data_IF_019221351523
#
_entry.id   IF_019221351523
#
_cell.length_a   1.000
_cell.length_b   1.000
_cell.length_c   1.000
_cell.angle_alpha   90.00
_cell.angle_beta   90.00
_cell.angle_gamma   90.00
#
_symmetry.space_group_name_H-M   'P 1'
#
loop_
_entity.id
_entity.type
_entity.pdbx_description
1 polymer ?
#
# COMPACT_ATOMS: atom_id res chain seq x y z
N UNK A 1 -66.83 -8.29 -2.14
CA UNK A 1 -65.55 -7.79 -2.89
C UNK A 1 -64.40 -8.16 -2.18
N UNK A 2 -63.21 -9.33 -2.52
CA UNK A 2 -62.38 -9.73 -1.20
C UNK A 2 -61.29 -8.84 -1.72
N UNK A 3 -60.93 -7.74 -1.45
CA UNK A 3 -59.61 -7.17 -2.07
C UNK A 3 -58.22 -7.43 -1.63
N UNK A 4 -57.41 -7.74 -2.48
CA UNK A 4 -56.06 -8.06 -2.61
C UNK A 4 -55.26 -6.95 -2.10
N UNK A 5 -54.40 -7.50 -0.76
CA UNK A 5 -53.47 -6.76 -0.59
C UNK A 5 -51.76 -6.89 -0.95
N UNK A 6 -51.01 -6.33 -1.28
CA UNK A 6 -49.74 -6.77 -1.72
C UNK A 6 -48.84 -5.83 -0.33
N UNK A 7 -47.79 -6.90 -0.11
CA UNK A 7 -46.92 -6.61 0.82
C UNK A 7 -45.37 -6.07 0.02
N UNK A 8 -44.85 -5.10 0.77
CA UNK A 8 -43.93 -4.08 0.09
C UNK A 8 -42.74 -4.28 1.04
N UNK A 9 -41.20 -4.76 0.73
CA UNK A 9 -40.41 -4.31 1.52
C UNK A 9 -39.78 -3.14 1.91
N UNK A 10 -39.43 -2.63 3.64
CA UNK A 10 -38.83 -1.22 3.91
C UNK A 10 -37.92 -1.03 2.92
N UNK A 11 -37.43 0.37 2.84
CA UNK A 11 -35.83 0.98 2.49
C UNK A 11 -34.88 0.02 2.76
N UNK A 12 -34.35 -0.02 2.08
CA UNK A 12 -32.97 -0.69 2.32
C UNK A 12 -33.40 -2.25 2.03
N UNK A 13 -34.14 -2.78 1.93
CA UNK A 13 -34.68 -4.25 1.99
C UNK A 13 -34.96 -4.49 0.67
N UNK A 14 -34.59 -6.29 0.39
CA UNK A 14 -35.05 -6.66 -1.27
C UNK A 14 -35.96 -7.80 -1.02
N UNK A 15 -36.59 -8.41 -1.99
CA UNK A 15 -37.29 -8.63 -2.31
C UNK A 15 -36.30 -10.74 -2.79
N UNK A 16 -36.30 -11.35 -1.49
CA UNK A 16 -35.65 -12.68 -2.13
C UNK A 16 -36.60 -13.60 -1.98
N UNK A 17 -36.14 -14.11 -3.88
CA UNK A 17 -37.17 -15.15 -4.54
C UNK A 17 -36.34 -16.35 -4.32
N UNK A 18 -36.63 -16.99 -3.24
CA UNK A 18 -36.08 -18.86 -2.91
C UNK A 18 -37.31 -19.77 -3.68
N UNK A 19 -36.72 -20.78 -3.98
CA UNK A 19 -37.23 -22.01 -4.62
C UNK A 19 -38.92 -21.95 -4.74
N UNK A 20 -39.51 -21.30 -3.82
CA UNK A 20 -41.51 -21.75 -3.86
C UNK A 20 -41.80 -20.47 -3.82
N UNK A 21 -42.31 -20.07 -4.58
CA UNK A 21 -43.20 -18.88 -4.99
C UNK A 21 -44.27 -18.07 -3.88
N UNK A 22 -43.89 -17.90 -2.48
CA UNK A 22 -44.69 -17.42 -1.53
C UNK A 22 -44.38 -16.09 -1.57
N UNK A 23 -45.25 -15.18 -2.14
CA UNK A 23 -46.21 -14.29 -2.41
C UNK A 23 -45.18 -13.11 -1.41
N UNK A 24 -43.66 -12.71 -1.93
CA UNK A 24 -42.68 -11.12 -1.91
C UNK A 24 -42.88 -11.13 -0.07
N UNK A 25 -43.10 -12.23 1.06
CA UNK A 25 -43.12 -11.99 2.34
C UNK A 25 -41.84 -12.41 3.35
N UNK A 26 -40.79 -12.28 2.24
CA UNK A 26 -39.29 -13.04 2.81
C UNK A 26 -38.58 -10.74 2.29
N UNK A 27 -38.44 -10.21 3.01
CA UNK A 27 -37.65 -9.03 2.60
C UNK A 27 -35.86 -9.69 3.34
N UNK A 28 -35.22 -9.33 2.33
CA UNK A 28 -33.90 -9.77 2.94
C UNK A 28 -33.08 -8.43 3.07
N UNK A 29 -32.22 -7.76 4.06
CA UNK A 29 -31.25 -6.42 3.28
C UNK A 29 -30.30 -6.36 2.40
N UNK A 30 -30.57 -5.55 1.99
CA UNK A 30 -29.81 -5.01 0.57
C UNK A 30 -29.03 -4.71 1.14
N UNK A 31 -27.55 -5.51 0.51
CA UNK A 31 -26.18 -5.42 1.34
C UNK A 31 -25.52 -4.50 -0.21
N UNK A 32 -25.64 -2.52 0.76
CA UNK A 32 -25.41 -1.84 -0.32
C UNK A 32 -23.18 -1.76 -1.05
N UNK A 33 -22.98 -2.44 -0.31
CA UNK A 33 -21.62 -2.46 -0.21
C UNK A 33 -20.99 -3.86 -1.53
N UNK A 34 -22.00 -4.47 -1.55
CA UNK A 34 -21.60 -5.85 -2.33
C UNK A 34 -21.66 -5.87 -3.81
N UNK A 35 -21.33 -4.46 -4.29
CA UNK A 35 -21.77 -4.31 -6.10
C UNK A 35 -21.86 -2.74 -5.89
N UNK A 36 -20.20 -2.36 -7.45
CA UNK A 36 -20.13 -0.90 -7.13
C UNK A 36 -21.21 -0.20 -7.70
N UNK A 37 -22.18 -0.81 -8.25
CA UNK A 37 -24.00 -0.12 -8.54
C UNK A 37 -24.71 -0.01 -7.36
N UNK A 38 -24.71 -0.35 -6.46
CA UNK A 38 -25.14 -0.04 -5.32
C UNK A 38 -24.72 0.56 -4.61
N UNK A 39 -23.10 0.78 -4.56
CA UNK A 39 -22.16 1.40 -3.59
C UNK A 39 -22.12 2.78 -4.24
N UNK A 40 -22.84 4.21 -3.18
CA UNK A 40 -23.20 5.27 -3.83
C UNK A 40 -21.80 6.20 -2.99
N UNK A 41 -21.01 5.39 -1.84
CA UNK A 41 -19.90 5.88 -1.50
C UNK A 41 -18.87 6.79 -1.91
N UNK A 42 -18.51 7.97 -1.70
CA UNK A 42 -17.54 8.66 -2.19
C UNK A 42 -16.13 8.24 -2.46
N UNK A 43 -15.41 8.63 -3.40
CA UNK A 43 -13.96 8.64 -3.64
C UNK A 43 -13.25 8.52 -1.93
N UNK A 44 -12.32 7.44 -1.59
CA UNK A 44 -11.68 7.36 -0.47
C UNK A 44 -12.36 7.34 0.74
N UNK A 45 -13.74 6.58 0.47
CA UNK A 45 -14.21 6.38 1.32
C UNK A 45 -14.58 4.53 1.66
N UNK A 46 -14.66 3.85 2.73
CA UNK A 46 -15.42 2.31 2.52
C UNK A 46 -16.37 2.15 3.36
N UNK A 47 -17.37 1.72 2.74
CA UNK A 47 -18.52 1.04 2.80
C UNK A 47 -19.03 0.17 3.86
N UNK A 48 -19.30 0.46 4.99
CA UNK A 48 -19.93 -0.62 5.74
C UNK A 48 -21.99 -1.19 5.75
N UNK A 49 -22.26 -2.20 5.05
CA UNK A 49 -23.39 -2.89 5.19
C UNK A 49 -23.96 -2.58 6.58
N UNK A 50 -25.07 -2.32 6.73
CA UNK A 50 -25.80 -2.58 7.79
C UNK A 50 -27.40 -2.65 7.53
N UNK A 51 -27.95 -3.67 8.83
CA UNK A 51 -28.97 -3.82 8.55
C UNK A 51 -30.34 -2.47 8.06
N UNK A 52 -30.74 -3.16 7.07
CA UNK A 52 -31.43 -1.72 6.25
C UNK A 52 -30.94 -0.33 6.17
N UNK A 53 -29.83 -0.54 6.04
CA UNK A 53 -28.83 1.12 5.09
C UNK A 53 -26.94 0.39 4.93
N UNK A 54 -26.83 1.23 4.76
CA UNK A 54 -25.14 1.63 4.47
C UNK A 54 -24.55 2.71 5.37
N UNK A 55 -23.59 2.47 5.78
CA UNK A 55 -22.49 3.71 6.46
C UNK A 55 -21.43 3.79 5.14
N UNK A 56 -20.74 5.32 4.99
CA UNK A 56 -19.62 5.18 4.19
C UNK A 56 -18.54 6.00 5.12
N UNK A 57 -17.64 5.59 5.73
CA UNK A 57 -16.64 6.46 6.48
C UNK A 57 -15.23 6.75 5.33
N UNK A 58 -14.20 7.34 6.11
CA UNK A 58 -13.04 7.81 5.12
C UNK A 58 -12.57 6.26 5.27
N UNK A 59 -11.87 6.01 4.22
CA UNK A 59 -10.78 4.59 4.36
C UNK A 59 -9.54 5.00 5.10
N UNK A 60 -8.93 3.79 4.97
CA UNK A 60 -7.78 3.81 5.38
C UNK A 60 -6.26 4.66 4.73
N UNK A 61 -6.02 5.55 5.45
CA UNK A 61 -5.34 6.35 5.32
C UNK A 61 -5.70 7.90 5.10
N UNK A 62 -6.74 7.61 5.34
CA UNK A 62 -7.61 9.25 5.13
C UNK A 62 -7.94 9.39 6.21
N UNK A 63 -8.50 10.76 6.27
CA UNK A 63 -9.21 11.19 7.72
C UNK A 63 -10.39 12.67 6.92
N UNK A 64 -11.76 12.63 7.68
CA UNK A 64 -12.60 13.78 7.25
C UNK A 64 -11.71 14.79 7.04
N UNK A 65 -12.48 15.44 6.29
CA UNK A 65 -11.88 17.01 6.11
C UNK A 65 -12.80 18.28 7.30
N UNK A 66 -13.50 17.80 7.05
CA UNK A 66 -14.76 18.30 7.90
C UNK A 66 -14.50 17.09 9.07
N UNK A 67 -14.22 17.76 10.68
CA UNK A 67 -14.47 16.83 11.72
C UNK A 67 -15.77 16.33 12.53
N UNK A 68 -16.80 17.51 12.25
CA UNK A 68 -17.94 17.13 12.54
C UNK A 68 -18.47 16.27 11.66
N UNK A 69 -18.14 16.44 10.75
CA UNK A 69 -18.88 14.90 8.84
C UNK A 69 -18.29 13.91 8.98
N UNK A 70 -18.30 12.97 9.79
CA UNK A 70 -17.45 11.53 9.82
C UNK A 70 -17.94 10.38 9.29
N UNK A 71 -19.23 10.65 8.99
CA UNK A 71 -20.05 9.70 7.66
C UNK A 71 -20.47 10.04 6.68
N UNK A 72 -20.90 9.25 5.46
CA UNK A 72 -22.09 10.12 4.52
C UNK A 72 -21.39 9.29 2.94
N UNK A 73 -22.78 9.42 2.50
CA UNK A 73 -22.35 9.15 0.74
C UNK A 73 -21.68 10.17 0.36
N UNK A 74 -21.57 11.45 0.99
CA UNK A 74 -21.37 12.39 -0.22
C UNK A 74 -19.64 13.18 0.57
N UNK A 75 -19.22 12.53 1.92
CA UNK A 75 -18.14 12.62 2.64
C UNK A 75 -16.96 13.33 1.96
N UNK A 76 -16.54 13.92 2.22
CA UNK A 76 -14.92 14.11 2.05
C UNK A 76 -13.85 13.89 2.68
N UNK A 77 -12.99 13.45 1.83
CA UNK A 77 -11.93 12.53 2.79
C UNK A 77 -10.24 12.98 2.15
N UNK A 78 -9.57 13.76 3.37
CA UNK A 78 -8.24 13.92 2.40
C UNK A 78 -7.03 13.03 2.97
N UNK A 79 -6.11 12.96 2.64
CA UNK A 79 -4.81 12.02 2.78
C UNK A 79 -4.33 12.61 4.85
N UNK A 80 -4.26 11.08 5.35
CA UNK A 80 -3.67 11.84 6.70
C UNK A 80 -2.07 12.23 6.34
N UNK A 81 -1.94 13.32 6.50
CA UNK A 81 -0.37 13.25 7.11
C UNK A 81 0.75 12.76 8.12
N UNK A 82 1.38 11.61 7.83
CA UNK A 82 2.16 10.97 8.80
C UNK A 82 3.19 11.07 9.40
N UNK A 83 3.80 12.45 8.76
CA UNK A 83 4.72 13.41 8.95
C UNK A 83 4.36 14.20 9.89
N UNK A 84 3.78 14.57 10.05
CA UNK A 84 2.89 15.52 10.83
C UNK A 84 3.04 15.28 12.01
N UNK A 85 2.56 13.57 12.53
CA UNK A 85 2.63 12.76 13.54
C UNK A 85 3.60 12.40 14.16
N UNK A 86 4.69 13.04 13.25
CA UNK A 86 5.90 12.88 13.90
C UNK A 86 6.33 11.49 13.70
N UNK A 87 6.20 10.45 13.31
CA UNK A 87 6.26 9.21 13.10
C UNK A 87 7.33 8.49 12.62
N UNK A 88 8.68 9.21 12.17
CA UNK A 88 10.11 8.94 11.63
C UNK A 88 11.05 9.02 12.60
N UNK A 89 12.21 8.47 12.74
CA UNK A 89 13.77 8.53 13.62
C UNK A 89 13.96 10.03 13.44
N UNK A 90 13.86 10.93 14.41
CA UNK A 90 14.55 12.25 14.95
C UNK A 90 15.84 12.61 13.77
N UNK A 91 16.67 11.46 12.84
CA UNK A 91 17.60 11.42 12.35
C UNK A 91 17.27 10.73 10.78
N UNK A 92 15.94 10.92 10.28
CA UNK A 92 15.37 10.49 9.14
C UNK A 92 14.62 11.92 8.68
N UNK A 93 14.84 11.64 7.05
CA UNK A 93 13.71 12.65 6.90
C UNK A 93 12.08 11.69 5.95
N UNK A 94 11.14 12.38 6.82
CA UNK A 94 9.72 11.99 6.28
C UNK A 94 9.39 12.43 5.16
N UNK A 95 8.98 11.28 4.09
CA UNK A 95 8.10 11.93 2.98
C UNK A 95 6.64 11.58 2.93
N UNK A 96 5.52 12.21 2.96
CA UNK A 96 4.37 12.26 2.84
C UNK A 96 3.84 11.66 1.55
N UNK A 97 2.89 10.98 1.35
CA UNK A 97 2.35 10.16 0.24
C UNK A 97 1.21 9.61 0.34
N UNK A 98 0.21 9.42 -1.21
CA UNK A 98 -0.92 9.16 -1.06
C UNK A 98 -1.28 7.91 -0.25
N UNK A 99 -1.92 7.72 0.90
CA UNK A 99 -2.19 5.93 1.60
C UNK A 99 -0.77 5.78 2.94
N UNK A 100 0.19 6.47 2.57
CA UNK A 100 1.09 5.77 2.88
C UNK A 100 2.64 7.04 3.43
N UNK A 101 3.89 6.53 3.99
CA UNK A 101 4.58 7.88 4.15
C UNK A 101 6.02 6.67 4.42
N UNK A 102 6.84 7.67 3.54
CA UNK A 102 8.41 7.08 3.62
C UNK A 102 9.28 7.54 5.12
N UNK A 103 9.95 6.82 5.87
CA UNK A 103 11.25 7.43 5.80
C UNK A 103 12.53 7.06 5.79
N UNK A 104 13.54 7.88 5.64
CA UNK A 104 14.68 7.51 4.79
C UNK A 104 15.60 8.20 5.73
N UNK A 105 17.03 7.29 6.44
CA UNK A 105 17.62 7.79 7.32
C UNK A 105 18.60 8.85 6.42
N UNK A 106 18.48 9.91 7.69
CA UNK A 106 19.41 11.51 6.77
C UNK A 106 21.06 10.79 6.90
N UNK A 107 21.93 11.58 5.55
CA UNK A 107 22.88 11.24 5.04
C UNK A 107 24.17 11.11 7.00
N UNK A 108 24.88 9.63 6.39
CA UNK A 108 25.51 9.18 7.66
C UNK A 108 25.00 8.39 8.67
N UNK A 109 23.67 8.24 8.47
CA UNK A 109 22.84 7.10 9.73
C UNK A 109 22.19 6.06 8.72
N UNK A 110 21.95 5.05 9.14
CA UNK A 110 21.45 3.74 8.20
C UNK A 110 20.47 3.29 9.42
N UNK A 111 19.58 2.78 8.61
CA UNK A 111 18.45 1.86 9.42
C UNK A 111 17.40 1.95 8.25
N UNK A 112 16.00 1.41 8.94
CA UNK A 112 14.87 1.13 8.32
C UNK A 112 13.32 2.77 8.01
N UNK A 113 14.42 3.62 8.63
CA UNK A 113 14.29 5.30 8.99
C UNK A 113 12.85 5.41 10.25
N UNK A 114 12.69 4.65 10.55
CA UNK A 114 11.99 4.47 12.06
C UNK A 114 13.31 4.41 13.87
N UNK A 115 14.17 3.46 12.97
CA UNK A 115 15.30 3.17 13.51
C UNK A 115 17.33 3.93 12.67
N UNK A 116 17.36 4.85 13.02
CA UNK A 116 18.62 5.33 12.76
C UNK A 116 20.05 5.53 13.27
N UNK A 117 21.00 4.32 13.04
CA UNK A 117 22.28 4.91 13.85
C UNK A 117 23.18 4.78 12.84
N UNK A 118 24.23 5.86 13.79
CA UNK A 118 25.14 6.37 12.72
C UNK A 118 26.16 5.58 11.83
N UNK A 119 26.24 5.93 10.74
CA UNK A 119 26.96 4.98 10.05
C UNK A 119 28.39 5.08 10.15
N UNK A 120 29.11 4.12 10.61
CA UNK A 120 30.61 4.24 10.98
C UNK A 120 31.24 3.78 9.49
N UNK A 121 31.53 5.29 8.95
CA UNK A 121 32.91 4.80 7.70
C UNK A 121 33.84 3.41 7.95
N UNK A 122 33.12 2.37 7.51
CA UNK A 122 34.21 1.21 7.37
C UNK A 122 35.34 2.00 6.57
N UNK A 123 35.89 2.55 7.83
CA UNK A 123 37.84 2.98 6.92
C UNK A 123 38.49 1.51 6.38
N UNK A 124 38.14 1.14 4.96
CA UNK A 124 39.77 0.09 4.53
C UNK A 124 40.24 0.61 4.87
N UNK A 125 41.52 1.03 5.78
CA UNK A 125 42.53 0.98 6.09
C UNK A 125 43.75 0.22 5.32
N UNK A 126 44.26 1.04 4.18
CA UNK A 126 45.37 0.25 3.43
C UNK A 126 45.85 -0.66 4.00
N UNK A 127 46.33 -2.00 3.58
CA UNK A 127 47.76 -2.79 2.69
C UNK A 127 47.51 -4.14 2.36
N UNK A 128 47.07 -3.64 0.72
CA UNK A 128 47.00 -4.98 0.28
C UNK A 128 47.94 -4.97 -0.93
N UNK A 129 49.02 -4.22 -1.84
CA UNK A 129 49.36 -4.10 -2.43
C UNK A 129 49.44 -5.78 -3.09
N UNK A 130 48.46 -6.41 -3.99
CA UNK A 130 48.66 -7.46 -4.68
C UNK A 130 49.93 -7.11 -5.45
N UNK A 131 51.03 -7.33 -5.01
CA UNK A 131 52.66 -7.85 -5.36
C UNK A 131 52.17 -8.91 -6.48
N UNK A 132 52.40 -8.94 -7.84
CA UNK A 132 52.74 -9.65 -9.02
C UNK A 132 54.09 -10.32 -8.52
N UNK A 133 54.55 -11.29 -8.16
CA UNK A 133 55.88 -12.25 -7.87
C UNK A 133 55.98 -11.87 -9.18
N UNK A 134 57.16 -11.36 -10.13
CA UNK A 134 57.54 -11.88 -11.46
C UNK A 134 57.72 -12.99 -11.42
N UNK A 135 57.24 -13.72 -12.10
CA UNK A 135 57.89 -14.94 -13.01
C UNK A 135 59.01 -14.69 -13.47
N UNK A 136 60.01 -15.30 -12.84
CA UNK A 136 61.40 -15.28 -13.60
C UNK A 136 60.98 -15.73 -14.98
N UNK A 137 61.25 -15.56 -15.97
CA UNK A 137 61.50 -15.95 -17.11
C UNK A 137 62.77 -16.34 -17.32
N UNK A 138 62.69 -17.81 -17.48
CA UNK A 138 63.95 -18.62 -17.86
C UNK A 138 64.48 -18.01 -19.04
N UNK A 139 65.36 -17.35 -19.05
CA UNK A 139 66.76 -16.92 -19.92
C UNK A 139 67.07 -18.41 -21.19
N UNK A 140 66.53 -18.11 -22.25
CA UNK A 140 66.97 -18.53 -23.00
C UNK A 140 66.62 -18.09 -24.38
N UNK A 141 67.61 -17.17 -24.27
CA UNK A 141 68.07 -16.26 -25.93
C UNK A 141 69.18 -17.25 -26.28
N UNK A 142 69.39 -18.39 -27.29
CA UNK A 142 70.11 -19.32 -27.98
C UNK A 142 69.11 -20.13 -28.99
N UNK A 143 68.96 -19.68 -30.22
CA UNK A 143 69.52 -19.87 -30.98
C UNK A 143 68.72 -19.88 -32.44
N UNK A 144 68.80 -18.27 -33.31
CA UNK A 144 69.07 -18.10 -34.16
C UNK A 144 68.60 -19.01 -35.84
N UNK A 145 67.73 -18.19 -36.36
CA UNK A 145 67.24 -18.61 -38.05
C UNK A 145 67.11 -19.90 -37.73
N UNK A 146 65.98 -20.53 -38.28
CA UNK A 146 65.96 -21.16 -39.74
C UNK A 146 64.41 -21.97 -39.85
N UNK A 147 63.95 -21.29 -41.11
CA UNK A 147 63.07 -22.04 -42.14
C UNK A 147 61.17 -22.09 -41.25
N UNK A 148 60.39 -21.24 -41.77
CA UNK A 148 59.66 -21.34 -42.84
C UNK A 148 59.04 -22.71 -43.60
N UNK A 149 58.11 -22.46 -43.48
CA UNK A 149 57.43 -24.17 -44.23
C UNK A 149 57.33 -25.37 -44.15
N UNK A 150 56.00 -25.74 -42.90
CA UNK A 150 55.34 -27.02 -43.82
C UNK A 150 54.04 -27.05 -43.40
#
# INVERSE_FOLDING_TARGET
MPGSYRCQCADGYQVWEGDNQKLGLECKDLDECSSSELNACAVRTTCENLEGSYKCTCGPGFEPVDKDEVEGVDMKCKDIDECEKKLCHAKATCTNSKKSYTCVCNAGYKGDGKKCLKSRKVKTGASGKLKYLPIKLLSIALIVHLWFLS
#
